data_IF_283354571369
#
_entry.id   IF_283354571369
#
_cell.length_a   1.000
_cell.length_b   1.000
_cell.length_c   1.000
_cell.angle_alpha   90.00
_cell.angle_beta   90.00
_cell.angle_gamma   90.00
#
_symmetry.space_group_name_H-M   'P 1'
#
loop_
_entity.id
_entity.type
_entity.pdbx_description
1 polymer ?
#
# COMPACT_ATOMS: atom_id res chain seq x y z
N UNK A 1 11.09 37.44 49.69
CA UNK A 1 10.71 38.58 48.84
C UNK A 1 11.05 38.61 47.24
N UNK A 2 9.66 38.76 46.43
CA UNK A 2 9.60 39.09 45.72
C UNK A 2 10.42 40.26 44.87
N UNK A 3 10.28 40.18 44.06
CA UNK A 3 10.81 40.65 42.36
C UNK A 3 11.15 39.92 41.54
N UNK A 4 10.37 39.21 41.04
CA UNK A 4 11.06 38.66 39.15
C UNK A 4 10.03 37.83 38.51
N UNK A 5 8.35 38.52 39.24
CA UNK A 5 7.39 37.79 38.34
C UNK A 5 7.42 39.32 37.12
N UNK A 6 7.07 39.02 36.13
CA UNK A 6 6.77 40.56 35.02
C UNK A 6 8.28 40.61 34.49
N UNK A 7 8.61 39.85 33.35
CA UNK A 7 8.41 40.07 32.23
C UNK A 7 9.04 39.11 31.13
N UNK A 8 8.24 39.35 30.03
CA UNK A 8 8.14 37.99 28.65
C UNK A 8 6.91 37.13 29.00
N UNK A 9 6.12 37.34 29.39
CA UNK A 9 4.95 36.32 28.93
C UNK A 9 4.45 37.22 27.10
N UNK A 10 5.60 37.22 26.26
CA UNK A 10 5.60 37.66 24.83
C UNK A 10 6.03 36.91 23.91
N UNK A 11 5.92 35.69 23.38
CA UNK A 11 6.10 34.69 22.38
C UNK A 11 5.10 34.08 21.97
N UNK A 12 4.18 34.01 22.01
CA UNK A 12 2.85 33.15 20.97
C UNK A 12 2.20 33.97 20.10
N UNK A 13 2.75 33.49 19.18
CA UNK A 13 1.44 34.17 17.88
C UNK A 13 1.15 32.65 16.89
N UNK A 14 -0.16 32.24 17.27
CA UNK A 14 -0.98 32.92 16.40
C UNK A 14 -1.11 31.49 15.43
N UNK A 15 -2.51 30.38 15.91
CA UNK A 15 -2.88 30.05 14.57
C UNK A 15 -3.59 30.69 13.42
N UNK A 16 -3.00 30.07 12.14
CA UNK A 16 -4.13 30.48 11.00
C UNK A 16 -4.88 30.02 10.55
N UNK A 17 -5.96 29.16 11.02
CA UNK A 17 -6.92 28.73 10.61
C UNK A 17 -8.05 29.85 9.62
N UNK A 18 -7.56 29.96 8.02
CA UNK A 18 -8.00 30.59 7.34
C UNK A 18 -9.37 30.25 6.97
N UNK A 19 -10.72 30.46 7.44
CA UNK A 19 -12.18 30.09 7.16
C UNK A 19 -11.91 31.03 5.82
N UNK A 20 -12.54 30.71 4.41
CA UNK A 20 -12.63 31.72 3.93
C UNK A 20 -14.67 31.50 3.47
N UNK A 21 -15.36 32.91 3.42
CA UNK A 21 -16.81 32.44 2.97
C UNK A 21 -17.25 32.46 1.92
N UNK A 22 -18.29 32.57 1.13
CA UNK A 22 -18.77 33.40 -0.20
C UNK A 22 -18.91 32.77 -1.22
N UNK A 23 -19.59 31.80 -1.12
CA UNK A 23 -21.42 32.16 -2.15
C UNK A 23 -20.78 32.16 -3.94
N UNK A 24 -21.06 31.21 -4.22
CA UNK A 24 -22.57 31.24 -5.58
C UNK A 24 -22.61 30.23 -5.68
N UNK A 25 -24.13 30.30 -4.74
CA UNK A 25 -25.35 29.50 -4.68
C UNK A 25 -25.89 30.35 -6.46
N UNK A 26 -25.51 29.84 -7.64
CA UNK A 26 -26.56 29.95 -8.42
C UNK A 26 -27.47 29.09 -8.83
N UNK A 27 -28.43 28.83 -8.35
CA UNK A 27 -29.77 28.67 -8.87
C UNK A 27 -30.31 28.08 -10.21
N UNK A 28 -30.21 27.09 -10.45
CA UNK A 28 -30.37 26.96 -12.36
C UNK A 28 -31.13 25.24 -12.57
N UNK A 29 -32.59 25.27 -11.77
CA UNK A 29 -33.56 24.44 -11.82
C UNK A 29 -33.53 23.86 -13.03
N UNK A 30 -33.46 22.77 -13.63
CA UNK A 30 -34.12 22.07 -14.48
C UNK A 30 -34.02 20.73 -14.60
N UNK A 31 -34.84 19.70 -13.63
CA UNK A 31 -35.26 18.76 -14.08
C UNK A 31 -35.20 17.80 -15.57
N UNK A 32 -34.64 17.01 -14.44
CA UNK A 32 -34.51 15.72 -15.62
C UNK A 32 -35.75 15.50 -16.48
N UNK A 33 -35.36 14.92 -17.43
CA UNK A 33 -36.01 14.02 -18.33
C UNK A 33 -34.66 12.96 -18.66
N UNK A 34 -34.92 12.18 -18.31
CA UNK A 34 -34.98 10.18 -18.48
C UNK A 34 -35.19 9.67 -20.02
N UNK A 35 -33.87 10.12 -20.56
CA UNK A 35 -34.04 9.78 -22.01
C UNK A 35 -33.71 8.09 -21.74
N UNK A 36 -34.64 7.52 -21.94
CA UNK A 36 -34.86 5.98 -21.58
C UNK A 36 -34.61 6.06 -23.35
N UNK A 37 -33.97 6.05 -24.28
CA UNK A 37 -33.92 5.28 -25.39
C UNK A 37 -33.63 3.95 -25.23
N UNK A 38 -34.77 3.58 -25.58
CA UNK A 38 -35.17 2.11 -25.64
C UNK A 38 -33.90 1.40 -26.81
N UNK A 39 -32.86 0.75 -26.74
CA UNK A 39 -32.46 0.75 -27.98
C UNK A 39 -32.61 -0.95 -27.45
N UNK A 40 -33.87 -1.25 -28.13
CA UNK A 40 -34.32 -2.68 -28.75
C UNK A 40 -32.93 -2.85 -29.83
N UNK A 41 -31.80 -3.69 -29.41
CA UNK A 41 -31.05 -4.60 -30.31
C UNK A 41 -30.93 -6.18 -29.67
N UNK A 42 -30.82 -6.68 -30.38
CA UNK A 42 -30.71 -8.20 -29.88
C UNK A 42 -29.50 -8.79 -29.24
N UNK A 43 -29.53 -9.94 -28.77
CA UNK A 43 -28.54 -10.56 -27.87
C UNK A 43 -28.16 -10.93 -28.84
N UNK A 44 -26.32 -11.33 -29.68
CA UNK A 44 -25.60 -11.78 -30.11
C UNK A 44 -24.15 -11.20 -30.06
N UNK A 45 -23.51 -12.03 -28.69
CA UNK A 45 -21.70 -12.87 -28.69
C UNK A 45 -20.91 -11.69 -28.95
N UNK A 46 -20.45 -11.58 -28.06
CA UNK A 46 -18.95 -11.96 -28.58
C UNK A 46 -17.66 -11.51 -29.16
N UNK A 47 -17.53 -10.55 -29.23
CA UNK A 47 -15.88 -10.60 -29.35
C UNK A 47 -15.79 -8.43 -29.66
N UNK A 48 -14.39 -8.13 -29.85
CA UNK A 48 -13.99 -7.05 -30.11
C UNK A 48 -14.06 -5.98 -28.56
N UNK A 49 -12.61 -6.28 -27.84
CA UNK A 49 -12.17 -5.22 -26.95
C UNK A 49 -12.41 -3.74 -26.93
N UNK A 50 -13.07 -3.12 -26.50
CA UNK A 50 -13.08 -1.55 -27.02
C UNK A 50 -11.98 -0.78 -26.31
N UNK A 51 -11.15 -0.61 -27.15
CA UNK A 51 -10.22 0.63 -26.85
C UNK A 51 -10.41 1.61 -27.28
N UNK A 52 -10.88 1.74 -25.94
CA UNK A 52 -11.41 3.90 -26.15
C UNK A 52 -10.32 4.10 -26.19
N UNK A 53 -10.25 5.39 -26.96
CA UNK A 53 -9.11 6.34 -27.91
C UNK A 53 -8.67 7.60 -26.40
N UNK A 54 -7.18 7.32 -25.84
CA UNK A 54 -6.54 7.82 -25.19
C UNK A 54 -7.22 9.01 -24.80
N UNK A 55 -7.40 9.20 -23.29
CA UNK A 55 -6.70 10.10 -22.59
C UNK A 55 -5.72 10.00 -21.73
N UNK A 56 -4.82 10.98 -21.97
CA UNK A 56 -3.24 10.91 -21.77
C UNK A 56 -2.77 10.41 -19.91
N UNK A 57 -3.53 9.13 -20.04
CA UNK A 57 -3.37 8.80 -18.56
C UNK A 57 -1.61 8.11 -18.63
N UNK A 58 -0.69 8.46 -17.25
CA UNK A 58 -0.12 7.01 -17.38
C UNK A 58 -0.85 6.21 -16.20
N UNK A 59 -1.33 4.61 -16.84
CA UNK A 59 -2.05 4.12 -16.59
C UNK A 59 -1.20 3.08 -15.76
N UNK A 60 -1.58 3.58 -14.31
CA UNK A 60 -0.36 3.35 -13.22
C UNK A 60 0.67 1.96 -13.80
N UNK A 61 2.03 2.47 -13.75
CA UNK A 61 2.60 1.66 -14.42
C UNK A 61 2.63 0.66 -13.68
N UNK A 62 2.85 0.48 -12.27
CA UNK A 62 2.76 -0.99 -11.81
C UNK A 62 1.41 -1.85 -11.90
N UNK A 63 0.46 -1.29 -12.17
CA UNK A 63 -1.04 -2.50 -12.80
C UNK A 63 -0.51 -3.25 -13.88
N UNK A 64 0.22 -2.09 -14.98
CA UNK A 64 0.70 -3.37 -16.37
C UNK A 64 2.16 -3.78 -16.06
N UNK A 65 2.87 -3.34 -15.10
CA UNK A 65 4.21 -4.43 -14.43
C UNK A 65 3.58 -5.46 -13.73
N UNK A 66 2.68 -5.38 -12.90
CA UNK A 66 1.99 -5.93 -11.35
C UNK A 66 3.06 -5.98 -10.60
N UNK A 67 3.58 -5.00 -10.35
CA UNK A 67 4.45 -4.66 -8.92
C UNK A 67 3.83 -4.29 -8.20
N UNK A 68 4.65 -4.66 -6.58
CA UNK A 68 4.18 -4.15 -5.09
C UNK A 68 5.44 -4.09 -4.30
N UNK A 69 5.59 -3.63 -3.60
CA UNK A 69 6.19 -3.39 -2.18
C UNK A 69 6.14 -4.50 -1.19
N UNK A 70 6.93 -5.31 -0.28
CA UNK A 70 6.52 -5.75 0.68
C UNK A 70 7.58 -5.22 1.52
N UNK A 71 7.77 -5.02 2.97
CA UNK A 71 8.43 -4.20 4.13
C UNK A 71 8.23 -5.67 4.90
N UNK A 72 8.75 -5.31 5.82
CA UNK A 72 8.85 -6.07 7.16
C UNK A 72 9.60 -5.43 8.24
N UNK A 73 8.54 -4.79 9.37
CA UNK A 73 9.30 -4.31 10.34
C UNK A 73 9.79 -4.92 11.86
N UNK A 74 10.60 -5.49 12.29
CA UNK A 74 11.17 -6.22 13.29
C UNK A 74 10.91 -5.16 14.39
N UNK A 75 9.62 -5.62 15.38
CA UNK A 75 9.91 -5.16 16.62
C UNK A 75 10.44 -5.90 17.91
N UNK A 76 10.98 -6.94 17.32
CA UNK A 76 12.12 -7.74 18.08
C UNK A 76 13.31 -7.24 18.99
N UNK A 77 13.85 -7.94 19.78
CA UNK A 77 15.27 -7.71 20.13
C UNK A 77 16.14 -8.40 19.58
N UNK A 78 16.02 -9.06 18.29
CA UNK A 78 16.51 -10.12 17.38
C UNK A 78 16.65 -10.09 15.99
N UNK A 79 17.74 -10.21 15.64
CA UNK A 79 17.80 -10.39 14.10
C UNK A 79 17.55 -11.50 13.36
N UNK A 80 16.30 -11.03 12.06
CA UNK A 80 15.74 -11.85 11.87
C UNK A 80 15.88 -11.93 10.48
N UNK A 81 15.78 -13.03 9.69
CA UNK A 81 15.85 -14.15 8.49
C UNK A 81 14.84 -14.16 7.82
N UNK A 82 14.51 -13.03 6.96
CA UNK A 82 12.93 -13.71 5.92
C UNK A 82 13.35 -14.24 4.71
N UNK A 83 12.66 -15.16 4.26
CA UNK A 83 12.77 -15.69 3.32
C UNK A 83 11.36 -16.07 2.71
N UNK A 84 10.67 -15.60 0.94
CA UNK A 84 9.52 -15.59 0.22
C UNK A 84 10.17 -16.00 -0.83
N UNK A 85 9.34 -17.55 -0.77
CA UNK A 85 9.38 -18.13 -2.39
C UNK A 85 8.17 -17.98 -3.53
N UNK A 86 8.31 -16.99 -4.47
CA UNK A 86 7.09 -17.13 -5.49
C UNK A 86 6.27 -18.59 -6.32
N UNK A 87 5.02 -18.50 -5.87
CA UNK A 87 4.40 -19.61 -6.49
C UNK A 87 4.21 -19.61 -8.26
N UNK A 88 4.41 -20.89 -8.76
CA UNK A 88 4.25 -20.97 -10.23
C UNK A 88 3.72 -22.02 -10.54
N UNK A 89 2.40 -21.96 -10.82
CA UNK A 89 1.34 -22.86 -10.78
C UNK A 89 1.19 -23.50 -9.65
N UNK A 90 1.37 -25.29 -9.52
CA UNK A 90 1.52 -26.12 -7.88
C UNK A 90 3.07 -25.88 -7.48
N UNK A 91 4.02 -25.29 -7.89
CA UNK A 91 5.36 -25.05 -7.06
C UNK A 91 5.62 -24.12 -6.32
N UNK A 92 6.68 -23.84 -5.71
CA UNK A 92 7.21 -22.90 -5.22
C UNK A 92 8.92 -22.56 -5.77
N UNK A 93 9.29 -21.53 -6.27
CA UNK A 93 10.55 -20.85 -6.62
C UNK A 93 11.35 -22.26 -5.88
N UNK A 94 12.72 -22.43 -5.79
CA UNK A 94 13.73 -23.47 -5.43
C UNK A 94 14.80 -22.34 -4.67
N UNK A 95 14.67 -21.39 -5.28
CA UNK A 95 15.67 -20.09 -4.80
C UNK A 95 14.57 -18.82 -4.04
N UNK A 96 14.91 -18.88 -2.64
CA UNK A 96 14.05 -17.54 -2.14
C UNK A 96 14.72 -16.80 -2.54
N UNK A 97 13.83 -15.35 -2.36
CA UNK A 97 14.56 -13.99 -1.78
C UNK A 97 14.62 -13.89 -0.21
N UNK A 98 15.64 -13.58 -0.10
CA UNK A 98 16.19 -13.69 1.17
C UNK A 98 16.50 -12.09 1.91
N UNK A 99 15.91 -11.57 3.31
CA UNK A 99 16.50 -10.62 3.71
C UNK A 99 16.51 -10.68 5.19
N UNK A 100 17.71 -9.76 5.32
CA UNK A 100 18.00 -10.24 6.97
C UNK A 100 17.31 -8.92 7.80
N UNK A 101 16.71 -8.47 8.57
CA UNK A 101 16.03 -7.89 9.14
C UNK A 101 16.65 -7.32 10.44
N UNK A 102 17.41 -6.67 10.74
CA UNK A 102 17.84 -6.06 12.28
C UNK A 102 16.96 -5.62 13.23
N UNK A 103 17.17 -5.92 14.23
CA UNK A 103 16.30 -5.57 15.67
C UNK A 103 15.69 -4.20 15.34
N UNK A 104 14.98 -3.91 15.95
CA UNK A 104 14.13 -2.79 15.89
C UNK A 104 14.05 -1.63 14.19
N UNK A 105 13.96 -2.31 13.46
CA UNK A 105 14.45 -1.85 12.22
C UNK A 105 13.43 -2.40 11.13
N UNK A 106 13.23 -1.93 10.07
CA UNK A 106 12.03 -2.29 8.98
C UNK A 106 13.31 -2.64 7.69
N UNK A 107 13.08 -3.26 6.98
CA UNK A 107 13.51 -3.66 5.79
C UNK A 107 12.72 -3.85 4.59
N UNK A 108 12.53 -3.51 3.26
CA UNK A 108 11.76 -3.73 2.39
C UNK A 108 12.29 -4.45 1.16
N UNK A 109 11.82 -5.50 0.13
CA UNK A 109 11.81 -5.56 -1.25
C UNK A 109 10.92 -4.91 -2.12
N UNK A 110 11.63 -4.22 -2.95
CA UNK A 110 10.84 -2.96 -4.11
C UNK A 110 10.25 -4.03 -5.14
N UNK A 111 9.51 -3.69 -5.78
CA UNK A 111 8.86 -4.17 -7.45
C UNK A 111 9.20 -5.38 -7.37
N UNK A 112 8.40 -6.09 -6.03
CA UNK A 112 7.93 -7.54 -6.41
C UNK A 112 7.23 -7.98 -6.98
N UNK A 113 6.95 -8.67 -8.21
CA UNK A 113 6.05 -9.46 -8.87
C UNK A 113 4.38 -9.72 -7.87
N UNK A 114 3.31 -9.40 -8.02
CA UNK A 114 2.50 -9.83 -7.50
C UNK A 114 2.22 -11.29 -7.63
N UNK A 115 1.34 -12.42 -6.93
CA UNK A 115 1.19 -13.53 -6.46
C UNK A 115 1.28 -13.70 -5.25
N UNK A 116 1.35 -15.34 -5.47
CA UNK A 116 1.00 -16.10 -4.02
C UNK A 116 2.44 -16.42 -3.65
N UNK A 117 3.16 -15.79 -2.81
CA UNK A 117 4.66 -16.11 -2.02
C UNK A 117 4.16 -17.41 -0.40
N UNK A 118 4.98 -18.31 -0.20
CA UNK A 118 5.40 -18.87 0.69
C UNK A 118 6.47 -18.19 1.87
N UNK A 119 6.49 -18.08 3.08
CA UNK A 119 7.26 -17.32 3.63
C UNK A 119 8.10 -17.88 4.69
N UNK A 120 9.01 -17.73 5.32
CA UNK A 120 9.53 -18.36 6.77
C UNK A 120 10.13 -16.82 7.08
N UNK A 121 10.42 -17.01 8.38
CA UNK A 121 11.02 -15.92 9.35
C UNK A 121 11.56 -16.88 10.53
N UNK A 122 12.99 -17.13 10.37
CA UNK A 122 14.31 -17.10 11.19
C UNK A 122 14.39 -16.21 11.86
N UNK A 123 14.45 -17.30 13.59
CA UNK A 123 15.77 -15.73 13.69
C UNK A 123 16.85 -16.66 14.43
N UNK A 124 18.08 -15.33 14.24
CA UNK A 124 19.27 -16.02 14.16
C UNK A 124 19.79 -16.19 16.16
N UNK A 125 20.13 -17.60 16.45
CA UNK A 125 20.41 -18.09 17.54
C UNK A 125 21.54 -18.16 17.74
N UNK A 126 22.33 -18.06 18.81
CA UNK A 126 23.60 -18.37 19.06
C UNK A 126 24.07 -20.30 19.22
N UNK A 127 22.93 -21.16 18.49
CA UNK A 127 23.21 -22.36 18.13
C UNK A 127 22.59 -22.46 17.01
N UNK A 128 22.53 -22.21 15.88
CA UNK A 128 21.55 -22.18 14.83
C UNK A 128 20.31 -21.17 14.47
N UNK A 129 19.05 -21.33 13.88
CA UNK A 129 18.33 -20.68 13.35
C UNK A 129 17.04 -21.31 13.74
N UNK A 130 16.48 -20.78 14.67
CA UNK A 130 14.99 -20.90 15.10
C UNK A 130 13.75 -20.38 14.18
N UNK A 131 13.21 -21.44 13.82
CA UNK A 131 11.38 -20.80 12.74
C UNK A 131 10.71 -20.34 13.73
N UNK A 132 10.20 -19.11 13.40
CA UNK A 132 9.49 -17.98 14.25
C UNK A 132 7.41 -18.73 13.60
N UNK A 133 8.12 -18.09 12.13
CA UNK A 133 6.64 -18.15 11.69
C UNK A 133 6.65 -18.95 10.11
N UNK A 134 6.00 -19.49 9.74
CA UNK A 134 5.76 -19.82 8.46
C UNK A 134 4.43 -19.93 7.73
N UNK A 135 4.20 -19.32 6.37
CA UNK A 135 3.12 -19.72 5.89
C UNK A 135 3.01 -18.86 4.38
N UNK A 136 1.70 -18.74 4.29
CA UNK A 136 1.40 -18.33 2.66
C UNK A 136 0.74 -16.95 2.44
N UNK A 137 1.21 -16.18 1.84
CA UNK A 137 0.31 -14.88 1.42
C UNK A 137 0.74 -14.54 -0.26
N UNK A 138 -0.63 -13.56 -0.33
CA UNK A 138 -0.84 -13.01 -1.79
C UNK A 138 -0.22 -11.62 -1.84
N UNK A 139 0.23 -11.21 -2.49
CA UNK A 139 0.91 -9.96 -2.73
C UNK A 139 0.03 -9.11 -4.04
N UNK A 140 -0.45 -7.99 -4.08
CA UNK A 140 -1.46 -7.57 -5.31
C UNK A 140 -0.47 -6.56 -5.65
N UNK A 141 -0.99 -6.17 -6.60
CA UNK A 141 -0.51 -5.17 -7.57
C UNK A 141 -0.68 -4.13 -7.17
N UNK A 142 0.19 -2.65 -7.31
CA UNK A 142 -0.01 -1.54 -6.53
C UNK A 142 -0.35 -1.55 -5.41
N UNK A 143 0.15 -2.63 -4.04
CA UNK A 143 -0.07 -2.63 -3.08
C UNK A 143 1.45 -2.15 -2.32
N UNK A 144 1.47 -1.90 -1.13
CA UNK A 144 2.63 -1.48 -0.43
C UNK A 144 2.34 -2.32 1.05
N UNK A 145 2.49 -3.61 1.17
CA UNK A 145 2.47 -4.47 2.09
C UNK A 145 3.67 -4.11 3.70
N UNK A 146 3.19 -4.20 4.37
CA UNK A 146 3.58 -3.90 5.52
C UNK A 146 3.68 -4.86 6.92
N UNK A 147 4.59 -5.85 7.03
CA UNK A 147 4.20 -6.97 8.31
C UNK A 147 4.80 -6.36 9.42
N UNK A 148 4.22 -6.62 10.37
CA UNK A 148 4.83 -6.71 11.83
C UNK A 148 5.65 -7.78 12.17
N UNK A 149 6.86 -7.76 13.09
CA UNK A 149 6.78 -8.80 13.67
C UNK A 149 7.28 -8.76 15.46
N UNK A 150 6.32 -9.10 16.03
CA UNK A 150 6.39 -8.87 17.92
C UNK A 150 6.83 -10.14 18.65
N UNK A 151 7.74 -10.48 19.49
CA UNK A 151 7.88 -11.56 20.47
C UNK A 151 6.86 -11.70 21.11
#
# INVERSE_FOLDING_TARGET
MKLFFILCMLTFPTISFCQSPGQQIVEGSKTLVELIKVIKTPRQNLTAQNFTPANNNAADSCVLKQRSDLCYKNNSSKVLTISIYKRNGDVYDTLPFTMKVLAQKQECWYELRAGIYKYKIEQDATTGKTILSEGEFKLEACENMVREISE
#
